data_IF_850201487821
#
_entry.id   IF_850201487821
#
_cell.length_a   1.000
_cell.length_b   1.000
_cell.length_c   1.000
_cell.angle_alpha   90.00
_cell.angle_beta   90.00
_cell.angle_gamma   90.00
#
_symmetry.space_group_name_H-M   'P 1'
#
loop_
_entity.id
_entity.type
_entity.pdbx_description
1 polymer ?
#
# COMPACT_ATOMS: atom_id res chain seq x y z
N UNK A 1 -19.02 -0.55 -4.03
CA UNK A 1 -18.04 0.40 -2.67
C UNK A 1 -19.28 0.65 -1.50
N UNK A 2 -18.27 0.81 -0.46
CA UNK A 2 -18.80 0.85 0.97
C UNK A 2 -19.10 2.62 0.88
N UNK A 3 -20.50 2.85 0.77
CA UNK A 3 -20.60 3.85 0.62
C UNK A 3 -21.46 5.17 1.76
N UNK A 4 -21.68 3.94 2.61
CA UNK A 4 -21.78 4.66 4.35
C UNK A 4 -21.13 4.30 5.28
N UNK A 5 -21.28 4.32 6.58
CA UNK A 5 -21.56 3.54 7.75
C UNK A 5 -21.98 2.67 8.03
N UNK A 6 -22.94 2.44 7.17
CA UNK A 6 -24.14 1.45 7.55
C UNK A 6 -23.75 0.43 6.62
N UNK A 7 -23.35 0.50 5.63
CA UNK A 7 -22.34 -0.50 4.18
C UNK A 7 -21.72 -0.95 4.71
N UNK A 8 -20.43 0.08 6.04
CA UNK A 8 -19.33 -0.56 6.67
C UNK A 8 -19.50 -1.48 7.67
N UNK A 9 -20.73 -1.21 8.40
CA UNK A 9 -21.10 -2.07 9.63
C UNK A 9 -21.12 -3.75 9.02
N UNK A 10 -22.13 -3.41 7.43
CA UNK A 10 -22.27 -4.72 6.99
C UNK A 10 -21.54 -5.49 6.66
N UNK A 11 -20.69 -5.10 5.97
CA UNK A 11 -19.38 -5.44 5.51
C UNK A 11 -18.36 -5.90 6.42
N UNK A 12 -18.09 -5.48 7.65
CA UNK A 12 -17.32 -6.04 8.65
C UNK A 12 -17.67 -6.78 9.27
N UNK A 13 -19.36 -7.62 9.49
CA UNK A 13 -20.03 -8.23 9.52
C UNK A 13 -20.21 -9.86 8.14
N UNK A 14 -19.75 -9.54 7.23
CA UNK A 14 -19.69 -10.22 6.21
C UNK A 14 -18.55 -11.31 6.58
N UNK A 15 -19.23 -12.78 5.37
CA UNK A 15 -18.13 -13.74 4.99
C UNK A 15 -17.12 -13.15 4.12
N UNK A 16 -16.85 -11.80 3.20
CA UNK A 16 -16.52 -11.28 2.11
C UNK A 16 -15.00 -10.80 2.96
N UNK A 17 -15.13 -10.28 5.01
CA UNK A 17 -14.66 -9.44 5.45
C UNK A 17 -13.88 -10.46 6.35
N UNK A 18 -14.45 -11.98 6.37
CA UNK A 18 -13.80 -13.05 6.83
C UNK A 18 -12.78 -13.43 5.99
N UNK A 19 -12.99 -13.44 4.75
CA UNK A 19 -12.41 -14.02 3.82
C UNK A 19 -10.88 -13.17 3.64
N UNK A 20 -10.79 -12.14 3.48
CA UNK A 20 -10.00 -10.92 2.97
C UNK A 20 -9.09 -11.01 4.68
N UNK A 21 -9.46 -11.23 5.87
CA UNK A 21 -8.58 -11.17 6.95
C UNK A 21 -8.21 -12.53 6.91
N UNK A 22 -8.70 -13.68 6.47
CA UNK A 22 -8.14 -15.49 6.68
C UNK A 22 -6.69 -15.02 5.60
N UNK A 23 -7.40 -14.34 4.17
CA UNK A 23 -6.18 -14.36 3.40
C UNK A 23 -4.91 -13.28 3.93
N UNK A 24 -5.18 -12.56 4.58
CA UNK A 24 -4.01 -11.50 4.77
C UNK A 24 -2.95 -12.27 5.70
N UNK A 25 -3.88 -12.76 6.74
CA UNK A 25 -3.15 -13.40 7.97
C UNK A 25 -2.59 -14.79 7.56
N UNK A 26 -3.47 -15.49 6.70
CA UNK A 26 -2.64 -16.91 5.77
C UNK A 26 -1.50 -16.38 4.98
N UNK A 27 -1.22 -15.39 4.71
CA UNK A 27 0.23 -14.90 3.77
C UNK A 27 1.05 -14.92 4.87
N UNK A 28 0.37 -14.06 6.42
CA UNK A 28 1.27 -13.54 7.42
C UNK A 28 2.21 -14.86 8.10
N UNK A 29 1.13 -16.24 8.27
CA UNK A 29 1.77 -17.31 8.95
C UNK A 29 2.77 -18.23 8.01
N UNK A 30 2.60 -18.04 6.84
CA UNK A 30 3.18 -18.50 5.59
C UNK A 30 4.56 -18.10 5.75
N UNK A 31 5.22 -17.12 6.22
CA UNK A 31 6.74 -16.59 6.56
C UNK A 31 6.74 -16.54 7.63
N UNK A 32 6.63 -16.72 8.54
CA UNK A 32 6.79 -17.28 10.13
C UNK A 32 8.69 -17.24 10.21
N UNK A 33 9.07 -16.97 10.75
CA UNK A 33 10.89 -17.38 10.79
C UNK A 33 11.47 -17.29 9.73
N UNK A 34 10.86 -16.64 8.82
CA UNK A 34 11.85 -17.28 7.46
C UNK A 34 12.31 -15.65 6.28
N UNK A 35 13.82 -15.38 6.64
CA UNK A 35 13.84 -14.38 5.92
C UNK A 35 13.83 -14.55 4.02
N UNK A 36 13.79 -13.53 3.45
CA UNK A 36 13.86 -13.64 2.06
C UNK A 36 14.60 -14.28 1.06
N UNK A 37 15.36 -14.19 1.59
CA UNK A 37 16.59 -15.15 0.79
C UNK A 37 16.35 -16.92 1.03
N UNK A 38 15.15 -17.19 1.93
CA UNK A 38 15.22 -18.43 1.91
C UNK A 38 14.40 -19.61 0.66
N UNK A 39 13.80 -18.19 -0.01
CA UNK A 39 12.92 -18.61 -1.79
C UNK A 39 13.82 -18.99 -2.62
N UNK A 40 14.18 -20.06 -3.15
CA UNK A 40 14.38 -20.52 -4.67
C UNK A 40 14.07 -20.18 -5.38
N UNK A 41 14.69 -18.82 -6.23
CA UNK A 41 13.44 -18.48 -7.39
C UNK A 41 13.39 -19.53 -9.20
N UNK A 42 14.29 -20.50 -8.46
CA UNK A 42 14.35 -21.46 -9.54
C UNK A 42 13.14 -22.54 -9.13
N UNK A 43 12.82 -22.68 -8.24
CA UNK A 43 12.05 -23.83 -7.42
C UNK A 43 10.36 -22.86 -7.82
N UNK A 44 9.98 -21.96 -7.94
CA UNK A 44 8.74 -21.52 -8.21
C UNK A 44 7.76 -21.28 -9.05
N UNK A 45 6.84 -21.85 -8.82
CA UNK A 45 5.33 -22.25 -9.72
C UNK A 45 5.35 -21.35 -10.88
N UNK A 46 5.12 -21.80 -12.57
CA UNK A 46 5.17 -20.88 -13.30
C UNK A 46 4.35 -19.59 -13.42
N UNK A 47 2.60 -19.88 -12.49
CA UNK A 47 1.92 -18.32 -12.77
C UNK A 47 2.76 -17.61 -11.62
N UNK A 48 3.11 -17.60 -10.46
CA UNK A 48 4.34 -16.46 -9.92
C UNK A 48 5.46 -16.40 -10.38
N UNK A 49 5.68 -16.57 -11.57
CA UNK A 49 7.28 -16.25 -12.29
C UNK A 49 6.20 -15.53 -13.21
N UNK A 50 5.64 -15.90 -13.68
CA UNK A 50 4.36 -14.42 -14.54
C UNK A 50 4.54 -13.37 -14.01
N UNK A 51 3.67 -13.20 -13.10
CA UNK A 51 3.53 -12.10 -11.58
C UNK A 51 4.55 -11.41 -11.71
N UNK A 52 5.49 -12.03 -11.52
CA UNK A 52 6.78 -11.31 -11.54
C UNK A 52 7.51 -10.97 -12.46
N UNK A 53 7.24 -11.62 -13.25
CA UNK A 53 7.32 -10.70 -14.77
C UNK A 53 6.29 -9.17 -15.32
N UNK A 54 5.34 -9.83 -14.59
CA UNK A 54 4.21 -8.46 -14.84
C UNK A 54 4.88 -7.25 -13.97
N UNK A 55 5.93 -7.72 -12.77
CA UNK A 55 6.15 -6.60 -11.79
C UNK A 55 6.99 -5.80 -13.02
N UNK A 56 8.18 -6.46 -13.32
CA UNK A 56 9.50 -6.41 -13.79
C UNK A 56 8.51 -5.53 -15.64
N UNK A 57 7.95 -5.78 -16.48
CA UNK A 57 6.35 -4.75 -16.96
C UNK A 57 6.77 -3.32 -16.42
N UNK A 58 5.92 -3.20 -15.64
CA UNK A 58 5.32 -2.38 -14.99
C UNK A 58 6.49 -0.84 -14.86
N UNK A 59 7.87 -1.92 -14.49
CA UNK A 59 8.61 -1.14 -13.89
C UNK A 59 9.28 -0.49 -15.04
N UNK A 60 9.45 -1.54 -16.14
CA UNK A 60 9.45 -0.78 -17.91
C UNK A 60 8.87 0.08 -18.14
N UNK A 61 7.21 0.17 -17.71
CA UNK A 61 6.41 1.32 -17.86
C UNK A 61 6.57 2.73 -17.26
N UNK A 62 7.08 2.11 -16.11
CA UNK A 62 7.97 3.84 -15.27
C UNK A 62 8.89 4.34 -16.12
N UNK A 63 9.92 3.38 -16.68
CA UNK A 63 10.78 4.18 -17.04
C UNK A 63 10.71 4.57 -18.71
N UNK A 64 9.71 4.54 -19.63
CA UNK A 64 9.02 4.76 -20.77
C UNK A 64 7.91 5.99 -20.62
N UNK A 65 7.56 6.27 -19.11
CA UNK A 65 6.82 7.29 -18.39
C UNK A 65 7.38 8.38 -17.66
N UNK A 66 8.63 9.26 -18.07
CA UNK A 66 9.38 9.92 -17.19
C UNK A 66 8.50 10.69 -16.87
N UNK A 67 8.60 11.32 -15.41
CA UNK A 67 8.48 12.71 -14.76
C UNK A 67 8.04 13.86 -15.76
N UNK A 68 7.15 14.87 -15.70
CA UNK A 68 7.25 16.05 -16.31
C UNK A 68 8.24 16.98 -15.50
N UNK A 69 8.72 18.13 -16.31
CA UNK A 69 9.09 18.80 -15.34
C UNK A 69 8.29 20.22 -14.49
N UNK A 70 8.18 20.30 -13.38
CA UNK A 70 7.09 20.58 -12.61
C UNK A 70 7.43 21.93 -12.02
N UNK A 71 8.52 22.53 -12.70
CA UNK A 71 8.83 24.47 -12.03
C UNK A 71 9.10 24.65 -10.71
N UNK A 72 9.31 23.17 -9.76
CA UNK A 72 9.60 23.51 -8.60
C UNK A 72 8.29 23.37 -7.59
N UNK A 73 7.39 22.64 -8.07
CA UNK A 73 5.77 22.00 -7.56
C UNK A 73 6.81 21.29 -6.54
N UNK A 74 6.04 20.71 -5.68
CA UNK A 74 6.57 19.54 -4.56
C UNK A 74 4.78 18.58 -4.10
N UNK A 75 3.97 19.06 -5.32
CA UNK A 75 2.70 17.95 -5.54
C UNK A 75 2.89 17.01 -6.39
N UNK A 76 2.22 16.05 -6.33
CA UNK A 76 2.25 15.01 -7.52
C UNK A 76 2.32 14.92 -8.92
N UNK A 77 3.18 14.51 -9.44
CA UNK A 77 3.34 14.72 -11.11
C UNK A 77 2.71 13.82 -11.83
N UNK A 78 1.79 14.83 -12.69
CA UNK A 78 0.73 14.77 -13.65
C UNK A 78 1.00 13.52 -14.25
N UNK A 79 1.94 12.87 -14.85
CA UNK A 79 3.15 12.12 -15.88
C UNK A 79 2.74 10.69 -14.70
N UNK A 80 2.41 10.51 -13.35
CA UNK A 80 1.32 9.49 -13.14
C UNK A 80 0.55 8.93 -13.81
N UNK A 81 -0.54 9.86 -14.50
CA UNK A 81 -2.03 9.23 -15.08
C UNK A 81 -1.21 8.46 -16.56
N UNK A 82 -0.50 8.78 -16.78
CA UNK A 82 0.20 8.39 -18.21
C UNK A 82 0.83 6.87 -17.86
N UNK A 83 1.39 6.95 -16.99
CA UNK A 83 1.55 5.55 -15.98
C UNK A 83 0.76 4.51 -16.26
N UNK A 84 -0.02 5.05 -14.95
CA UNK A 84 -0.97 4.25 -15.24
C UNK A 84 -2.09 3.58 -16.14
N UNK A 85 -2.11 5.01 -17.41
CA UNK A 85 -2.80 4.64 -18.47
C UNK A 85 -1.82 3.28 -19.25
N UNK A 86 -0.88 3.63 -19.27
CA UNK A 86 -0.10 2.31 -19.75
C UNK A 86 -0.16 1.27 -18.90
N UNK A 87 0.08 1.25 -17.98
CA UNK A 87 -0.30 -0.16 -17.48
C UNK A 87 -1.99 -0.87 -18.05
N UNK A 88 -3.04 0.32 -17.71
CA UNK A 88 -4.18 0.04 -17.98
C UNK A 88 -4.33 -0.80 -19.61
N UNK A 89 -3.25 -0.39 -20.70
CA UNK A 89 -3.16 -1.18 -21.74
C UNK A 89 -2.73 -2.45 -21.70
N UNK A 90 -1.85 -2.32 -21.01
CA UNK A 90 -1.08 -3.54 -21.40
C UNK A 90 -1.40 -4.80 -20.07
N UNK A 91 -2.62 -4.43 -19.46
CA UNK A 91 -2.94 -5.32 -18.02
C UNK A 91 -4.00 -6.60 -18.86
N UNK A 92 -4.40 -6.39 -19.62
CA UNK A 92 -5.13 -7.50 -20.87
C UNK A 92 -4.60 -8.55 -20.82
N UNK A 93 -3.15 -8.19 -21.92
CA UNK A 93 -2.38 -9.41 -22.30
C UNK A 93 -1.90 -10.27 -21.14
N UNK A 94 -1.19 -9.33 -19.82
CA UNK A 94 -0.95 -9.82 -18.58
C UNK A 94 -1.95 -11.35 -17.67
N UNK A 95 -3.38 -10.54 -17.78
CA UNK A 95 -4.20 -11.44 -17.58
C UNK A 95 -4.37 -13.00 -18.40
N UNK A 96 -4.16 -12.58 -19.88
CA UNK A 96 -3.61 -13.78 -21.05
C UNK A 96 -3.29 -14.58 -20.46
N UNK A 97 -1.59 -14.15 -19.95
CA UNK A 97 -0.37 -15.17 -19.57
C UNK A 97 -0.79 -16.38 -18.42
N UNK A 98 -1.68 -14.99 -17.36
CA UNK A 98 -2.18 -15.54 -16.45
C UNK A 98 -3.08 -16.85 -16.45
N UNK A 99 -3.42 -17.13 -17.77
CA UNK A 99 -4.42 -18.18 -18.20
C UNK A 99 -6.07 -17.46 -17.50
N UNK A 100 -6.31 -16.32 -17.22
CA UNK A 100 -7.21 -15.80 -17.24
C UNK A 100 -7.85 -15.27 -18.44
N UNK A 101 -9.53 -15.57 -18.13
CA UNK A 101 -10.32 -14.73 -19.77
C UNK A 101 -10.81 -13.32 -18.81
N UNK A 102 -11.05 -12.61 -19.56
CA UNK A 102 -11.27 -11.31 -19.44
C UNK A 102 -12.77 -11.14 -18.82
N UNK A 103 -13.41 -12.00 -18.94
CA UNK A 103 -14.79 -11.85 -18.75
C UNK A 103 -15.29 -12.42 -17.05
N UNK A 104 -16.66 -11.65 -16.87
CA UNK A 104 -16.65 -11.46 -15.37
C UNK A 104 -15.54 -11.81 -14.34
N UNK A 105 -15.44 -12.67 -13.82
CA UNK A 105 -14.41 -12.75 -12.45
C UNK A 105 -12.95 -12.40 -13.22
N UNK A 106 -12.33 -12.47 -14.22
CA UNK A 106 -11.39 -12.27 -14.78
C UNK A 106 -11.42 -10.36 -14.96
N UNK A 107 -12.14 -9.72 -15.43
CA UNK A 107 -12.67 -8.24 -15.62
C UNK A 107 -12.34 -7.88 -13.98
N UNK A 108 -13.27 -8.58 -12.60
CA UNK A 108 -12.89 -8.13 -11.39
C UNK A 108 -11.22 -8.52 -11.03
N UNK A 109 -10.66 -9.25 -11.25
CA UNK A 109 -9.42 -9.65 -11.28
C UNK A 109 -8.27 -8.66 -12.11
N UNK A 110 -8.75 -8.18 -13.07
CA UNK A 110 -8.02 -7.02 -13.26
C UNK A 110 -7.97 -5.32 -12.47
N UNK A 111 -9.28 -5.38 -12.51
CA UNK A 111 -10.05 -3.96 -11.71
C UNK A 111 -8.99 -4.30 -10.32
N UNK A 112 -8.78 -5.14 -9.74
CA UNK A 112 -7.96 -5.32 -8.39
C UNK A 112 -6.21 -4.63 -9.03
N UNK A 113 -5.97 -5.38 -9.64
CA UNK A 113 -4.49 -5.03 -10.15
C UNK A 113 -4.25 -3.63 -10.48
N UNK A 114 -5.49 -2.97 -11.32
CA UNK A 114 -5.72 -1.70 -11.97
C UNK A 114 -5.21 -0.71 -10.47
N UNK A 115 -5.94 -0.80 -9.71
CA UNK A 115 -6.57 -0.02 -8.33
C UNK A 115 -4.95 -0.27 -7.58
N UNK A 116 -4.31 -1.10 -7.98
CA UNK A 116 -3.14 -1.68 -6.64
C UNK A 116 -2.17 -0.72 -6.69
N UNK A 117 -2.16 0.62 -7.88
CA UNK A 117 -0.79 0.93 -8.10
C UNK A 117 -1.00 2.80 -7.70
N UNK A 118 -2.28 2.83 -7.28
CA UNK A 118 -2.50 4.39 -6.49
C UNK A 118 -3.81 5.09 -7.21
N UNK A 119 -3.91 6.61 -7.29
CA UNK A 119 -5.39 6.79 -7.59
C UNK A 119 -4.98 8.08 -8.91
N UNK A 120 -5.34 7.97 -10.15
CA UNK A 120 -5.30 8.66 -11.46
C UNK A 120 -5.49 10.00 -11.21
N UNK A 121 -6.90 10.33 -10.35
CA UNK A 121 -6.95 11.65 -10.42
C UNK A 121 -6.85 12.48 -9.17
N UNK A 122 -6.23 11.66 -7.96
CA UNK A 122 -5.78 12.63 -6.76
C UNK A 122 -4.40 12.16 -6.86
N UNK A 123 -3.70 11.70 -7.45
CA UNK A 123 -2.11 11.22 -7.66
C UNK A 123 -1.32 11.12 -6.45
N UNK A 124 -2.40 9.84 -5.86
CA UNK A 124 -1.95 9.46 -4.40
C UNK A 124 -1.92 8.04 -4.08
N UNK A 125 -1.18 7.16 -3.39
CA UNK A 125 -1.44 6.04 -3.11
C UNK A 125 -1.01 5.86 -1.77
N UNK A 126 -1.87 4.44 -0.84
CA UNK A 126 -1.43 4.37 0.39
C UNK A 126 -2.08 2.88 0.80
N UNK A 127 -2.47 2.51 1.61
CA UNK A 127 -2.64 1.26 2.72
C UNK A 127 -4.01 0.31 1.32
N UNK A 128 -4.58 1.19 1.18
CA UNK A 128 -6.38 0.81 0.26
C UNK A 128 -5.55 0.04 -0.61
N UNK A 129 -4.59 1.22 -1.99
CA UNK A 129 -4.08 0.28 -2.90
C UNK A 129 -3.18 -0.75 -2.96
N UNK A 130 -2.05 -0.87 -1.83
CA UNK A 130 -1.95 -1.94 -1.30
C UNK A 130 -2.57 -3.20 -0.58
N UNK A 131 -3.73 -3.22 -0.51
CA UNK A 131 -5.04 -3.98 -0.07
C UNK A 131 -5.19 -4.53 -1.10
N UNK A 132 -5.25 -3.85 -2.45
CA UNK A 132 -5.87 -4.12 -3.70
C UNK A 132 -4.96 -4.64 -4.27
N UNK A 133 -3.70 -4.89 -4.33
CA UNK A 133 -2.89 -5.58 -4.58
C UNK A 133 -2.63 -7.05 -4.14
N UNK A 134 -3.57 -7.26 -2.77
CA UNK A 134 -3.14 -8.45 -2.05
C UNK A 134 -4.71 -9.08 -2.68
N UNK A 135 -5.76 -8.34 -2.38
CA UNK A 135 -6.89 -8.78 -2.79
C UNK A 135 -6.99 -9.41 -4.57
N UNK A 136 -6.24 -8.85 -5.61
CA UNK A 136 -5.21 -9.62 -6.84
C UNK A 136 -5.33 -10.79 -6.18
N UNK A 137 -3.95 -10.80 -5.85
CA UNK A 137 -3.49 -11.97 -5.56
C UNK A 137 -4.61 -13.25 -4.68
N UNK A 138 -6.01 -12.78 -3.87
CA UNK A 138 -7.07 -13.55 -3.60
C UNK A 138 -7.33 -14.07 -5.03
N UNK A 139 -7.69 -13.07 -5.94
CA UNK A 139 -8.52 -13.58 -6.75
C UNK A 139 -8.02 -14.51 -7.52
N UNK A 140 -6.71 -14.77 -7.91
CA UNK A 140 -5.39 -15.35 -8.45
C UNK A 140 -5.66 -17.00 -7.54
N UNK A 141 -6.10 -16.89 -6.45
CA UNK A 141 -6.15 -18.10 -5.08
C UNK A 141 -7.54 -18.57 -5.44
N UNK A 142 -8.64 -17.62 -5.97
CA UNK A 142 -9.95 -17.94 -5.61
C UNK A 142 -9.92 -18.91 -7.18
N UNK A 143 -9.86 -18.29 -8.27
CA UNK A 143 -9.56 -19.04 -9.48
C UNK A 143 -8.45 -20.34 -9.72
N UNK A 144 -7.62 -20.75 -8.72
CA UNK A 144 -7.09 -21.90 -8.47
C UNK A 144 -6.00 -21.53 -9.51
N UNK A 145 -5.28 -20.43 -9.67
CA UNK A 145 -4.17 -20.13 -10.26
C UNK A 145 -2.96 -20.56 -9.24
N UNK A 146 -3.21 -19.60 -8.16
CA UNK A 146 -2.52 -20.02 -7.05
C UNK A 146 -3.03 -21.06 -6.13
N UNK A 147 -1.67 -21.61 -5.34
CA UNK A 147 -1.82 -22.53 -4.07
C UNK A 147 -1.57 -22.01 -2.97
N UNK A 148 -1.73 -22.60 -1.91
CA UNK A 148 -1.48 -22.49 -0.64
C UNK A 148 -0.06 -22.50 -0.64
N UNK A 149 0.54 -23.71 -1.46
CA UNK A 149 2.15 -23.50 -1.21
C UNK A 149 2.67 -22.53 -2.16
N UNK A 150 2.26 -21.67 -2.40
CA UNK A 150 2.60 -20.45 -3.09
C UNK A 150 2.33 -19.03 -1.96
N UNK A 151 2.04 -19.05 -0.85
CA UNK A 151 1.35 -18.02 0.01
C UNK A 151 2.91 -17.47 0.51
N UNK A 152 3.91 -18.22 0.79
CA UNK A 152 5.37 -17.96 1.10
C UNK A 152 5.95 -16.88 0.42
N UNK A 153 6.15 -17.56 -0.89
CA UNK A 153 6.80 -16.49 -1.51
C UNK A 153 5.93 -15.61 -2.61
N UNK A 154 4.67 -15.34 -2.46
CA UNK A 154 3.87 -14.15 -2.74
C UNK A 154 4.20 -13.41 -1.95
N UNK A 155 4.60 -13.78 -0.72
CA UNK A 155 4.51 -12.14 0.58
C UNK A 155 6.69 -12.04 0.49
N UNK A 156 7.34 -12.96 0.15
CA UNK A 156 8.81 -12.81 0.17
C UNK A 156 9.77 -12.43 -0.85
N UNK A 157 8.96 -12.68 -2.23
CA UNK A 157 9.32 -12.68 -3.19
C UNK A 157 8.27 -11.54 -4.36
N UNK A 158 7.14 -12.07 -4.21
CA UNK A 158 6.01 -10.94 -5.28
C UNK A 158 6.15 -9.55 -4.63
N UNK A 159 5.27 -9.71 -3.22
CA UNK A 159 5.04 -8.35 -2.06
C UNK A 159 6.05 -7.86 -2.11
N UNK A 160 7.65 -8.00 -2.24
CA UNK A 160 9.14 -7.68 -1.77
C UNK A 160 9.14 -6.89 -2.70
N UNK A 161 9.01 -7.48 -4.62
CA UNK A 161 9.56 -6.81 -5.89
C UNK A 161 7.79 -6.22 -5.63
N UNK A 162 6.98 -5.85 -5.84
CA UNK A 162 5.85 -4.90 -5.85
C UNK A 162 6.05 -3.87 -5.07
N UNK A 163 6.50 -3.50 -3.81
CA UNK A 163 7.14 -2.38 -2.69
C UNK A 163 8.39 -1.74 -3.62
N UNK A 164 9.18 -2.59 -3.94
CA UNK A 164 10.24 -2.14 -5.10
C UNK A 164 9.56 -1.31 -6.44
N UNK A 165 9.04 -1.38 -6.45
CA UNK A 165 7.86 -0.94 -7.87
C UNK A 165 7.37 0.23 -7.35
N UNK A 166 6.42 -0.40 -6.43
CA UNK A 166 6.00 1.24 -5.55
C UNK A 166 7.26 2.76 -4.82
N UNK A 167 8.16 2.20 -4.48
CA UNK A 167 9.11 3.12 -3.77
C UNK A 167 9.22 3.72 -5.13
N UNK A 168 9.88 3.09 -6.57
CA UNK A 168 10.36 4.17 -7.38
C UNK A 168 9.09 5.10 -7.61
N UNK A 169 7.93 3.71 -8.11
CA UNK A 169 6.19 4.73 -8.50
C UNK A 169 6.51 6.67 -7.57
N UNK A 170 6.73 6.16 -6.46
CA UNK A 170 6.13 7.26 -5.15
C UNK A 170 7.69 7.97 -5.31
N UNK A 171 8.77 7.54 -5.86
CA UNK A 171 9.44 8.87 -6.03
C UNK A 171 9.48 9.69 -7.20
N UNK A 172 9.60 8.83 -8.13
CA UNK A 172 9.50 9.27 -9.93
C UNK A 172 8.02 10.34 -9.94
N UNK A 173 7.09 10.22 -9.18
CA UNK A 173 5.76 11.32 -9.22
C UNK A 173 5.78 11.59 -8.57
N UNK A 174 5.89 11.92 -6.67
CA UNK A 174 5.80 12.29 -6.05
C UNK A 174 4.42 12.35 -5.66
N UNK A 175 4.12 10.94 -5.65
CA UNK A 175 2.86 10.74 -4.96
C UNK A 175 2.15 10.79 -3.69
N UNK A 176 1.14 11.62 -3.51
CA UNK A 176 0.67 12.43 -2.18
C UNK A 176 0.41 10.51 -0.98
N UNK A 177 0.47 10.54 -0.37
CA UNK A 177 0.03 9.83 0.57
C UNK A 177 -1.54 9.77 0.91
N UNK A 178 -2.05 8.63 0.58
CA UNK A 178 -3.76 8.23 0.39
C UNK A 178 -4.11 8.09 2.10
N UNK A 179 -4.74 9.20 2.33
CA UNK A 179 -5.66 8.73 3.79
C UNK A 179 -4.11 9.38 4.69
N UNK A 180 -4.75 10.73 5.48
CA UNK A 180 -4.01 11.32 6.19
C UNK A 180 -3.68 10.77 8.01
N UNK A 181 -2.92 10.20 7.94
CA UNK A 181 -2.47 9.78 9.64
C UNK A 181 -1.45 10.81 9.81
N UNK A 182 -1.47 11.40 9.16
CA UNK A 182 -0.07 12.72 9.50
C UNK A 182 1.12 11.87 10.16
N UNK A 183 1.91 12.40 11.32
CA UNK A 183 2.75 11.67 11.96
C UNK A 183 2.45 10.67 13.09
N UNK A 184 1.39 10.28 12.90
CA UNK A 184 0.60 9.51 13.95
C UNK A 184 0.30 7.86 13.14
N UNK A 185 0.63 7.78 11.70
CA UNK A 185 0.57 6.71 11.02
C UNK A 185 2.06 5.79 11.52
N UNK A 186 1.09 4.78 11.08
CA UNK A 186 2.82 3.71 11.06
C UNK A 186 3.80 3.62 9.45
N UNK A 187 3.44 4.18 8.92
CA UNK A 187 4.08 5.11 7.15
C UNK A 187 3.00 5.79 6.58
N UNK A 188 3.53 6.30 5.33
CA UNK A 188 2.70 7.36 4.97
C UNK A 188 2.19 6.16 3.87
N UNK A 189 2.27 5.27 3.56
CA UNK A 189 2.22 4.80 2.37
C UNK A 189 1.32 3.11 2.34
N UNK A 190 2.56 2.30 3.43
CA UNK A 190 2.37 0.89 3.43
C UNK A 190 1.96 0.44 4.70
N UNK A 191 1.36 -0.52 5.34
CA UNK A 191 1.02 -1.38 6.46
C UNK A 191 1.78 -2.79 6.21
N UNK A 192 1.17 -3.28 5.18
CA UNK A 192 1.14 -4.89 5.05
C UNK A 192 3.52 -5.31 5.62
N UNK A 193 4.28 -4.51 4.92
CA UNK A 193 5.35 -4.81 4.96
C UNK A 193 5.67 -5.04 6.42
N UNK A 194 5.17 -3.93 6.94
CA UNK A 194 5.32 -4.44 9.13
C UNK A 194 4.16 -5.42 9.71
N UNK A 195 3.39 -5.91 8.83
CA UNK A 195 2.60 -7.34 9.46
C UNK A 195 3.87 -8.28 8.47
N UNK A 196 3.56 -8.50 7.99
CA UNK A 196 4.65 -9.56 7.65
C UNK A 196 6.30 -9.81 7.54
N UNK A 197 6.68 -8.68 7.46
CA UNK A 197 8.01 -8.50 8.70
C UNK A 197 8.20 -8.60 9.47
N UNK A 198 7.11 -8.28 10.85
CA UNK A 198 7.45 -8.98 12.06
C UNK A 198 7.00 -10.51 12.04
N UNK A 199 6.16 -11.00 11.17
CA UNK A 199 6.52 -12.27 11.20
C UNK A 199 7.65 -13.08 10.65
N UNK A 200 7.85 -12.65 9.67
CA UNK A 200 9.20 -13.27 9.26
C UNK A 200 10.27 -13.10 11.04
N UNK A 201 9.96 -11.91 11.63
CA UNK A 201 11.20 -12.22 12.76
C UNK A 201 10.32 -12.73 14.08
N UNK A 202 9.42 -13.07 13.90
CA UNK A 202 8.23 -13.79 14.85
C UNK A 202 9.32 -14.35 16.33
N UNK A 203 10.16 -15.02 16.12
CA UNK A 203 10.89 -15.65 16.97
C UNK A 203 12.14 -15.67 16.81
N UNK A 204 13.05 -14.74 15.94
CA UNK A 204 14.41 -14.56 15.79
C UNK A 204 15.31 -14.29 16.79
N UNK A 205 16.46 -15.13 16.88
CA UNK A 205 17.06 -15.13 17.85
C UNK A 205 18.20 -13.92 18.57
N UNK A 206 18.12 -12.96 17.37
CA UNK A 206 19.00 -11.84 17.96
C UNK A 206 18.40 -10.66 17.04
N UNK A 207 17.99 -10.53 16.24
CA UNK A 207 17.63 -9.34 15.69
C UNK A 207 16.32 -8.87 16.30
N UNK A 208 16.02 -7.71 17.42
CA UNK A 208 15.40 -7.31 18.04
C UNK A 208 14.32 -6.24 17.60
N UNK A 209 13.00 -5.79 18.67
CA UNK A 209 12.80 -4.77 17.69
C UNK A 209 13.21 -3.72 17.79
N UNK A 210 14.38 -3.69 18.95
CA UNK A 210 15.22 -2.37 19.10
C UNK A 210 16.26 -2.43 18.03
N UNK A 211 15.91 -3.24 17.40
CA UNK A 211 17.64 -3.08 16.37
C UNK A 211 16.72 -2.16 15.34
N UNK A 212 15.70 -2.01 15.11
CA UNK A 212 15.16 -0.49 13.85
C UNK A 212 16.23 0.49 13.87
N UNK A 213 16.62 0.65 15.35
CA UNK A 213 17.37 1.82 15.41
C UNK A 213 18.59 1.70 15.01
N UNK A 214 19.33 0.43 15.18
CA UNK A 214 20.79 0.23 13.94
C UNK A 214 21.20 0.15 12.68
N UNK A 215 21.52 1.38 12.46
CA UNK A 215 22.12 1.62 11.05
C UNK A 215 22.75 0.30 10.21
N UNK A 216 23.22 -0.55 11.10
CA UNK A 216 24.39 -1.88 10.63
C UNK A 216 23.58 -2.83 10.51
N UNK A 217 22.46 -3.48 11.50
CA UNK A 217 21.46 -3.99 11.12
C UNK A 217 20.75 -4.00 10.32
N UNK A 218 20.14 -2.82 10.16
CA UNK A 218 19.28 -2.36 8.46
C UNK A 218 20.45 -2.47 7.19
N UNK A 219 21.37 -1.45 7.28
CA UNK A 219 22.13 -2.22 5.84
C UNK A 219 22.37 -3.78 5.40
N UNK A 220 22.79 -4.81 6.30
CA UNK A 220 22.93 -6.14 6.67
C UNK A 220 21.39 -6.43 6.18
N UNK A 221 20.64 -6.30 6.84
CA UNK A 221 18.97 -7.57 6.22
C UNK A 221 18.02 -6.59 5.67
N UNK A 222 17.98 -5.56 5.28
CA UNK A 222 16.88 -5.00 4.80
C UNK A 222 16.50 -5.62 3.61
N UNK A 223 17.13 -6.17 3.34
CA UNK A 223 17.04 -7.31 1.49
C UNK A 223 15.96 -8.37 2.36
N UNK A 224 16.36 -9.10 3.22
CA UNK A 224 16.14 -9.92 3.52
C UNK A 224 14.88 -10.19 4.55
N UNK A 225 14.15 -8.84 5.37
CA UNK A 225 13.21 -8.98 6.29
C UNK A 225 12.45 -7.59 5.84
N UNK A 226 11.00 -7.94 5.46
CA UNK A 226 10.12 -6.78 5.18
C UNK A 226 10.40 -5.82 5.97
N UNK A 227 10.01 -5.84 7.15
CA UNK A 227 9.94 -4.52 8.12
C UNK A 227 11.43 -4.10 8.25
N UNK A 228 12.80 -4.26 8.06
CA UNK A 228 13.96 -3.37 8.28
C UNK A 228 13.89 -2.91 6.89
N UNK A 229 13.30 -3.37 5.37
CA UNK A 229 13.41 -2.92 4.67
C UNK A 229 12.30 -1.62 4.22
N UNK A 230 11.03 -2.11 5.12
CA UNK A 230 10.42 -0.81 5.13
C UNK A 230 10.72 0.49 5.95
N UNK A 231 11.92 -0.05 7.06
CA UNK A 231 12.25 0.86 8.01
C UNK A 231 13.52 1.81 7.13
N UNK A 232 14.44 0.96 6.60
CA UNK A 232 15.18 1.72 6.03
C UNK A 232 14.71 2.71 4.27
N UNK A 233 13.66 1.92 3.84
CA UNK A 233 12.60 2.88 2.82
C UNK A 233 12.67 4.89 3.94
N UNK A 234 12.11 4.34 4.94
CA UNK A 234 11.50 5.54 5.50
C UNK A 234 12.43 6.11 5.93
N UNK A 235 13.70 5.47 6.74
CA UNK A 235 14.85 6.96 7.17
C UNK A 235 15.38 6.93 5.40
N UNK A 236 15.21 6.43 4.33
CA UNK A 236 15.76 7.39 3.25
C UNK A 236 15.22 8.64 2.16
N UNK A 237 13.86 8.55 3.21
CA UNK A 237 12.75 9.36 2.86
C UNK A 237 12.40 10.23 2.97
N UNK A 238 13.19 10.42 4.78
CA UNK A 238 12.86 11.59 5.62
C UNK A 238 14.54 12.38 5.94
N UNK A 239 14.09 13.68 6.36
CA UNK A 239 14.83 14.54 5.62
C UNK A 239 15.52 14.54 7.17
N UNK A 240 14.96 14.29 8.56
CA UNK A 240 15.20 14.30 9.74
C UNK A 240 15.89 13.06 10.14
N UNK A 241 16.93 12.69 10.96
CA UNK A 241 18.17 11.69 11.08
C UNK A 241 16.83 11.47 12.61
N UNK A 242 16.81 10.26 12.89
CA UNK A 242 16.61 9.59 13.91
C UNK A 242 14.59 9.10 13.58
N UNK A 243 14.55 7.64 14.16
CA UNK A 243 12.98 7.39 13.81
C UNK A 243 11.99 8.34 14.32
N UNK A 244 12.37 7.95 15.74
CA UNK A 244 11.29 9.31 16.98
C UNK A 244 11.07 10.71 15.95
N UNK A 245 11.85 11.84 15.35
CA UNK A 245 11.28 12.65 14.90
C UNK A 245 10.10 12.93 13.31
N UNK A 246 9.99 11.07 12.84
CA UNK A 246 9.44 11.69 11.75
C UNK A 246 8.48 10.47 11.39
N UNK A 247 8.62 9.56 12.48
CA UNK A 247 7.72 8.42 12.79
C UNK A 247 7.80 7.63 14.12
N UNK A 248 6.86 8.43 15.19
CA UNK A 248 7.07 8.39 16.71
C UNK A 248 6.64 7.52 16.60
N UNK A 249 5.65 6.69 16.21
CA UNK A 249 4.65 5.47 16.06
C UNK A 249 5.62 4.02 15.80
N UNK A 250 6.15 4.08 14.84
CA UNK A 250 7.21 2.99 14.37
C UNK A 250 8.26 2.66 15.64
N UNK A 251 8.94 3.83 16.52
CA UNK A 251 9.57 4.62 17.88
C UNK A 251 9.04 3.90 18.56
N UNK A 252 7.81 4.39 18.77
CA UNK A 252 7.05 3.37 20.19
C UNK A 252 6.83 1.99 20.22
N UNK A 253 6.56 1.59 18.67
CA UNK A 253 6.53 -0.08 18.70
C UNK A 253 7.60 -0.27 19.03
N UNK A 254 9.10 -0.16 18.60
CA UNK A 254 9.65 -1.07 18.39
C UNK A 254 10.38 -0.94 20.30
N UNK A 255 9.76 -0.11 20.76
CA UNK A 255 10.05 -0.86 22.43
C UNK A 255 9.40 -1.79 22.99
N UNK A 256 8.29 -2.50 22.17
CA UNK A 256 8.08 -3.99 22.14
C UNK A 256 9.16 -5.27 22.80
N UNK A 257 9.04 -5.63 23.34
CA UNK A 257 9.40 -6.40 24.00
C UNK A 257 10.02 -8.02 23.22
N UNK A 258 9.02 -8.51 22.45
CA UNK A 258 9.71 -9.54 21.14
C UNK A 258 8.67 -8.66 20.16
N UNK A 259 9.08 -9.68 18.60
CA UNK A 259 8.40 -9.27 17.66
C UNK A 259 6.97 -9.85 17.40
N UNK A 260 6.77 -11.50 18.23
CA UNK A 260 5.57 -11.47 19.03
C UNK A 260 4.69 -10.75 19.38
N UNK A 261 4.79 -10.01 20.25
CA UNK A 261 4.18 -8.62 20.93
C UNK A 261 3.78 -7.52 19.70
N UNK A 262 4.28 -7.22 18.67
CA UNK A 262 4.85 -6.69 17.47
C UNK A 262 3.56 -6.94 16.30
N UNK A 263 3.84 -8.08 16.13
CA UNK A 263 3.01 -8.95 15.04
C UNK A 263 1.61 -9.37 15.35
N UNK A 264 1.40 -9.68 16.71
CA UNK A 264 0.08 -9.64 17.26
C UNK A 264 -0.75 -8.22 17.39
N UNK A 265 0.19 -7.09 17.56
CA UNK A 265 0.11 -5.56 17.33
C UNK A 265 -0.17 -5.44 16.10
N UNK A 266 0.27 -5.83 15.20
CA UNK A 266 0.07 -5.11 13.82
C UNK A 266 -1.54 -6.29 13.22
N UNK A 267 -1.85 -7.18 13.49
CA UNK A 267 -2.76 -7.63 13.23
C UNK A 267 -3.96 -7.36 14.13
N UNK A 268 -3.93 -6.65 15.02
CA UNK A 268 -4.58 -5.80 15.21
C UNK A 268 -5.21 -4.19 15.22
N UNK A 269 -3.92 -4.02 14.42
CA UNK A 269 -3.91 -3.00 13.87
C UNK A 269 -4.23 -2.84 12.55
N UNK A 270 -3.79 -3.80 11.76
CA UNK A 270 -4.26 -3.71 10.48
C UNK A 270 -5.97 -3.85 10.27
N UNK A 271 -6.95 -4.80 11.22
CA UNK A 271 -8.34 -4.41 11.54
C UNK A 271 -8.54 -2.79 11.89
N UNK A 272 -8.14 -1.93 12.86
CA UNK A 272 -8.56 -1.48 13.03
C UNK A 272 -8.28 0.18 11.90
N UNK A 273 -6.83 0.67 11.91
CA UNK A 273 -6.55 1.59 10.68
C UNK A 273 -6.79 1.22 9.27
N UNK A 274 -6.79 -0.27 8.68
CA UNK A 274 -7.33 -0.69 7.49
C UNK A 274 -8.67 -0.86 7.28
N UNK A 275 -9.25 -2.13 7.68
CA UNK A 275 -10.32 -3.10 7.62
C UNK A 275 -11.58 -2.06 8.44
N UNK A 276 -11.38 -1.47 9.16
CA UNK A 276 -12.55 -0.37 10.66
C UNK A 276 -12.64 0.78 9.85
N UNK A 277 -11.52 0.97 8.77
CA UNK A 277 -11.36 2.77 8.87
C UNK A 277 -11.94 3.39 7.12
N UNK A 278 -13.12 3.54 7.75
CA UNK A 278 -14.05 4.10 6.14
C UNK A 278 -13.26 4.80 5.41
N UNK A 279 -12.73 5.54 5.81
CA UNK A 279 -12.11 6.60 4.53
C UNK A 279 -11.00 5.63 3.76
N UNK A 280 -9.84 4.43 4.32
CA UNK A 280 -9.70 3.84 3.25
C UNK A 280 -10.31 3.07 2.71
N UNK A 281 -11.50 2.64 3.52
CA UNK A 281 -12.56 1.36 2.83
C UNK A 281 -13.72 1.39 1.62
N UNK A 282 -13.96 2.78 1.50
CA UNK A 282 -15.36 3.39 1.17
C UNK A 282 -14.65 3.11 -0.68
N UNK A 283 -13.40 3.20 -1.01
CA UNK A 283 -13.20 2.77 -2.27
C UNK A 283 -12.71 1.59 -2.61
N UNK A 284 -13.05 0.57 -1.35
CA UNK A 284 -13.09 -0.98 -1.86
C UNK A 284 -14.07 -1.48 -2.95
N UNK A 285 -13.63 -2.26 -3.82
CA UNK A 285 -14.43 -2.93 -4.52
C UNK A 285 -15.47 -4.23 -4.18
N UNK A 286 -16.02 -4.02 -5.04
CA UNK A 286 -16.95 -5.70 -4.77
C UNK A 286 -17.02 -6.43 -5.97
N UNK A 287 -17.16 -7.49 -6.20
CA UNK A 287 -17.30 -8.69 -7.55
C UNK A 287 -18.07 -9.64 -7.30
N UNK A 288 -17.80 -10.78 -7.72
CA UNK A 288 -18.08 -12.04 -7.83
C UNK A 288 -17.22 -13.07 -7.17
N UNK A 289 -15.75 -12.63 -7.12
CA UNK A 289 -14.94 -13.37 -6.53
C UNK A 289 -14.98 -12.90 -4.87
N UNK A 290 -15.00 -11.66 -4.67
CA UNK A 290 -14.99 -10.76 -3.44
C UNK A 290 -16.31 -10.21 -3.03
N UNK A 291 -17.57 -10.69 -2.97
CA UNK A 291 -18.22 -10.61 -3.19
C UNK A 291 -19.14 -9.05 -2.08
N UNK A 292 -20.13 -8.46 -2.60
CA UNK A 292 -20.66 -7.66 -1.08
C UNK A 292 -21.73 -8.66 -0.67
N UNK A 293 -22.50 -7.84 0.72
CA UNK A 293 -23.17 -8.32 0.88
C UNK A 293 -24.69 -7.54 0.82
N UNK A 294 -25.76 -8.55 1.31
CA UNK A 294 -26.90 -7.76 0.84
C UNK A 294 -27.40 -6.94 1.94
N UNK A 295 -28.26 -5.87 1.32
CA UNK A 295 -28.45 -4.67 2.04
C UNK A 295 -27.18 -3.53 2.09
N UNK A 296 -26.21 -3.37 1.04
CA UNK A 296 -25.20 -2.88 0.79
C UNK A 296 -25.76 -1.76 0.12
N UNK A 297 -25.28 -0.60 -0.27
CA UNK A 297 -26.18 0.04 -1.12
C UNK A 297 -25.38 0.30 -2.22
N UNK A 298 -25.86 0.15 -3.40
CA UNK A 298 -25.14 0.56 -4.87
C UNK A 298 -25.14 1.67 -5.34
N UNK A 299 -24.37 1.90 -6.06
CA UNK A 299 -23.70 3.64 -6.73
C UNK A 299 -24.89 4.16 -7.39
N UNK A 300 -25.77 2.88 -8.29
CA UNK A 300 -27.00 3.51 -8.63
C UNK A 300 -27.93 3.68 -7.79
N UNK A 301 -28.04 3.00 -7.22
CA UNK A 301 -29.12 3.78 -5.96
C UNK A 301 -29.06 5.21 -5.51
N UNK A 302 -27.72 5.47 -5.50
CA UNK A 302 -27.15 6.70 -4.89
C UNK A 302 -27.06 7.73 -5.73
N UNK A 303 -27.01 7.41 -6.76
CA UNK A 303 -27.15 8.40 -8.28
C UNK A 303 -25.39 9.29 -8.66
N UNK A 304 -24.65 7.81 -7.74
CA UNK A 304 -22.85 8.66 -7.91
C UNK A 304 -22.33 7.60 -9.38
N UNK A 305 -21.39 9.04 -9.94
CA UNK A 305 -21.34 8.98 -11.00
C UNK A 305 -19.54 8.01 -11.04
N UNK A 306 -19.11 7.55 -12.09
CA UNK A 306 -18.01 6.56 -12.16
C UNK A 306 -17.16 7.25 -11.87
N UNK A 307 -15.81 6.48 -10.82
CA UNK A 307 -14.91 7.22 -10.33
C UNK A 307 -13.64 8.27 -10.92
N UNK A 308 -13.85 7.57 -12.49
CA UNK A 308 -13.55 8.61 -13.56
C UNK A 308 -13.98 9.69 -13.67
N UNK A 309 -15.22 10.38 -13.61
CA UNK A 309 -15.55 11.19 -13.00
C UNK A 309 -15.59 12.20 -12.21
N UNK A 310 -14.94 11.62 -11.16
CA UNK A 310 -14.23 12.20 -9.72
C UNK A 310 -13.30 13.69 -10.03
N UNK A 311 -14.10 14.76 -10.05
CA UNK A 311 -13.05 16.21 -9.53
C UNK A 311 -11.80 16.42 -8.54
N UNK A 312 -10.85 16.70 -8.92
CA UNK A 312 -9.60 16.78 -8.36
C UNK A 312 -9.91 16.67 -6.72
N UNK A 313 -9.75 15.83 -5.94
CA UNK A 313 -10.73 16.25 -4.82
C UNK A 313 -11.38 14.93 -3.61
N UNK A 314 -11.88 13.88 -4.80
CA UNK A 314 -12.01 12.95 -3.84
C UNK A 314 -13.27 12.76 -3.01
N UNK A 315 -14.79 13.60 -3.05
CA UNK A 315 -15.61 13.87 -2.41
C UNK A 315 -16.78 13.26 -3.31
N UNK A 316 -17.06 12.34 -2.23
CA UNK A 316 -18.82 11.30 -2.85
C UNK A 316 -19.79 12.87 -2.69
N UNK A 317 -20.46 13.59 -3.29
CA UNK A 317 -21.13 14.76 -3.68
C UNK A 317 -22.87 13.57 -3.46
N UNK A 318 -23.31 13.28 -1.53
CA UNK A 318 -24.75 13.10 -1.24
C UNK A 318 -25.81 14.24 -1.31
N UNK A 319 -26.78 14.18 -2.00
CA UNK A 319 -28.36 14.95 -1.87
C UNK A 319 -27.80 16.46 -2.09
N UNK A 320 -27.46 16.71 -3.26
CA UNK A 320 -27.90 18.27 -4.43
C UNK A 320 -27.86 19.33 -3.62
N UNK A 321 -27.10 19.31 -2.41
CA UNK A 321 -27.68 20.89 -1.84
C UNK A 321 -25.80 21.16 -1.36
N UNK A 322 -25.57 22.22 -2.11
CA UNK A 322 -23.54 22.76 -1.85
C UNK A 322 -24.10 23.07 0.22
N UNK A 323 -23.25 22.16 0.23
CA UNK A 323 -22.54 22.19 1.85
C UNK A 323 -21.56 22.77 1.39
N UNK A 324 -21.18 23.86 2.41
CA UNK A 324 -20.10 24.42 3.03
C UNK A 324 -19.15 23.74 2.98
N UNK A 325 -17.68 23.72 1.78
CA UNK A 325 -16.33 23.14 1.99
C UNK A 325 -16.48 22.74 3.34
N UNK A 326 -16.61 21.62 3.68
CA UNK A 326 -15.83 20.79 4.87
C UNK A 326 -15.15 19.88 3.77
N UNK A 327 -13.75 20.34 3.93
CA UNK A 327 -12.64 20.20 3.73
C UNK A 327 -12.40 18.88 4.77
N UNK A 328 -12.68 18.14 4.78
CA UNK A 328 -12.76 16.74 5.84
C UNK A 328 -11.37 17.08 6.67
N UNK A 329 -11.88 17.91 7.68
CA UNK A 329 -10.71 17.86 9.04
C UNK A 329 -11.08 16.46 9.92
N UNK A 330 -10.14 15.31 8.74
CA UNK A 330 -9.44 14.91 9.66
C UNK A 330 -8.52 15.14 10.77
N UNK A 331 -8.98 14.43 11.80
CA UNK A 331 -8.68 14.84 13.33
C UNK A 331 -7.09 14.66 13.13
N UNK A 332 -5.93 15.88 12.92
CA UNK A 332 -5.07 15.01 12.30
C UNK A 332 -4.62 16.29 11.40
N UNK A 333 -5.28 16.84 10.72
CA UNK A 333 -5.22 18.26 9.43
C UNK A 333 -5.42 19.12 10.36
N UNK A 334 -4.05 20.30 10.71
CA UNK A 334 -4.32 21.32 11.44
C UNK A 334 -4.55 22.16 10.45
N UNK A 335 -4.51 22.54 9.55
CA UNK A 335 -5.03 24.01 8.86
C UNK A 335 -5.50 23.70 7.17
N UNK A 336 -6.03 22.48 6.72
CA UNK A 336 -6.17 22.00 5.32
C UNK A 336 -5.24 23.13 4.27
N UNK A 337 -3.93 22.88 4.47
CA UNK A 337 -3.08 23.50 3.43
C UNK A 337 -2.30 22.01 3.48
N UNK A 338 -2.43 21.74 1.92
CA UNK A 338 -1.95 20.72 1.45
C UNK A 338 0.20 20.76 1.51
N UNK A 339 0.06 19.23 2.28
CA UNK A 339 1.17 19.77 2.78
C UNK A 339 2.12 18.51 2.12
N UNK A 340 3.53 18.63 1.70
CA UNK A 340 4.22 18.41 0.37
C UNK A 340 4.25 16.58 1.20
N UNK A 341 4.71 15.56 0.22
CA UNK A 341 4.82 14.53 0.38
C UNK A 341 6.25 14.37 0.83
N UNK A 342 6.47 13.03 2.06
CA UNK A 342 8.14 13.14 2.57
C UNK A 342 8.93 12.88 1.22
N UNK A 343 8.55 11.79 0.32
CA UNK A 343 9.16 11.26 -0.68
C UNK A 343 9.31 12.86 -1.87
N UNK A 344 8.36 13.80 -1.89
CA UNK A 344 8.50 14.98 -2.62
C UNK A 344 9.52 15.63 -1.97
N UNK A 345 9.69 15.83 -0.64
CA UNK A 345 10.79 16.65 -0.15
C UNK A 345 12.10 16.09 -0.06
N UNK A 346 12.55 14.58 -0.40
CA UNK A 346 13.75 14.22 -0.08
C UNK A 346 14.18 14.63 -1.72
N UNK A 347 13.13 14.13 -2.79
CA UNK A 347 13.77 14.18 -3.80
C UNK A 347 13.76 15.50 -4.50
N UNK A 348 13.27 16.69 -4.15
CA UNK A 348 13.32 17.82 -4.24
C UNK A 348 14.98 18.19 -3.53
N UNK A 349 15.44 18.01 -2.36
CA UNK A 349 16.87 18.12 -2.29
C UNK A 349 17.75 17.49 -2.18
N UNK A 350 17.63 16.27 -2.99
CA UNK A 350 18.72 15.87 -3.81
C UNK A 350 18.65 16.29 -4.98
N UNK A 351 17.90 17.01 -5.69
CA UNK A 351 17.94 17.36 -6.61
C UNK A 351 18.70 18.66 -6.85
N UNK A 352 18.61 19.81 -6.03
CA UNK A 352 19.39 20.36 -5.27
C UNK A 352 21.12 20.33 -4.76
N UNK A 353 21.06 19.36 -4.55
CA UNK A 353 22.27 18.90 -4.30
C UNK A 353 22.82 19.56 -2.49
N UNK A 354 21.26 19.52 -1.77
CA UNK A 354 21.50 19.90 -0.19
C UNK A 354 21.31 18.31 0.56
N UNK A 355 22.63 17.86 0.28
CA UNK A 355 22.36 16.69 1.05
C UNK A 355 23.26 16.93 2.53
N UNK A 356 22.37 16.46 3.65
CA UNK A 356 22.98 16.14 4.66
C UNK A 356 22.96 17.23 6.07
N UNK A 357 22.41 18.48 5.86
CA UNK A 357 22.90 19.46 6.79
C UNK A 357 21.71 20.37 7.08
N UNK A 358 20.63 19.32 8.13
CA UNK A 358 20.22 20.32 9.28
C UNK A 358 20.02 19.76 10.28
N UNK A 359 21.37 19.78 11.06
CA UNK A 359 21.73 18.96 12.20
C UNK A 359 21.01 20.59 13.30
N UNK A 360 19.71 20.27 13.96
CA UNK A 360 18.87 21.11 14.63
C UNK A 360 19.22 20.78 16.36
N UNK A 361 19.82 22.44 16.80
CA UNK A 361 20.14 22.38 17.85
C UNK A 361 19.31 21.85 19.03
N UNK A 362 19.60 20.94 20.21
CA UNK A 362 18.27 20.81 20.58
C UNK A 362 17.90 22.00 22.01
N UNK A 363 16.21 22.57 21.65
CA UNK A 363 16.05 23.62 22.81
C UNK A 363 16.20 22.39 24.45
N UNK A 364 16.71 23.12 25.11
CA UNK A 364 16.59 22.29 26.50
C UNK A 364 15.19 22.40 26.80
#
# INVERSE_FOLDING_TARGET
>A
RILSPKDHEIFLASPTYELILAFVFGLSESVVDTPSSAVNLEDVNPPVKVILNILDRVETLLSQSPPTEQGGSRFGNKAFRDFLDLIKAQAPEWHIELGIDLSGAGEEASTYLLQSFGNRMRIDYGSGHELNFIVWLLCLYQLRILGRADFRTLVLTVFGRYLEVMRRVQLTYYLEPAGSHGVWGLDDYQFLPFLFGASQLLHHPFITPLAIHQQLTIEEFASDYLYLGQVNFVNTTKTVKGLRWHSPMLDDISAAKSWTKIEGGMRRMFVAEVLRKLPVMQHFLFGSLVPAEEGMSTEEALGIGHEEDESEGGELTLDGKPKHKHQHVGWGDCCGIKVPSSVAAAEEMKKRGLGDTLRRIPFD
#
